data_IF_071893469489
#
_entry.id   IF_071893469489
#
_cell.length_a   1.000
_cell.length_b   1.000
_cell.length_c   1.000
_cell.angle_alpha   90.00
_cell.angle_beta   90.00
_cell.angle_gamma   90.00
#
_symmetry.space_group_name_H-M   'P 1'
#
loop_
_entity.id
_entity.type
_entity.pdbx_description
1 polymer ?
#
# COMPACT_ATOMS: atom_id res chain seq x y z
N UNK A 1 6.90 -9.67 23.88
CA UNK A 1 6.82 -7.86 23.64
C UNK A 1 5.59 -7.83 22.49
N UNK A 2 4.41 -7.59 22.55
CA UNK A 2 3.55 -7.50 21.40
C UNK A 2 4.27 -6.29 20.62
N UNK A 3 4.46 -6.30 18.73
CA UNK A 3 5.24 -5.53 18.22
C UNK A 3 3.98 -4.50 18.76
N UNK A 4 4.30 -2.68 18.70
CA UNK A 4 3.56 -1.76 19.69
C UNK A 4 2.77 -1.48 17.68
N UNK A 5 1.52 -1.71 17.27
CA UNK A 5 0.40 -1.43 16.18
C UNK A 5 1.00 -0.14 15.90
N UNK A 6 1.99 0.14 14.72
CA UNK A 6 2.23 1.08 14.21
C UNK A 6 1.23 2.00 13.42
N UNK A 7 0.38 3.18 13.26
CA UNK A 7 -0.61 3.75 12.84
C UNK A 7 0.17 4.36 11.56
N UNK A 8 -0.92 4.14 10.70
CA UNK A 8 -0.19 5.46 9.59
C UNK A 8 -1.98 6.41 9.39
N UNK A 9 -1.46 7.30 9.56
CA UNK A 9 -2.53 8.74 9.52
C UNK A 9 -3.02 8.99 7.98
N UNK A 10 -3.99 8.88 7.89
CA UNK A 10 -4.19 9.01 6.44
C UNK A 10 -5.99 10.61 7.08
N UNK A 11 -6.39 12.24 6.32
CA UNK A 11 -7.16 12.41 6.73
C UNK A 11 -7.53 13.07 7.92
N UNK A 12 -8.83 13.55 8.31
CA UNK A 12 -9.34 14.61 9.75
C UNK A 12 -10.19 13.67 10.41
N UNK A 13 -10.68 12.54 9.92
CA UNK A 13 -12.22 11.90 10.70
C UNK A 13 -11.90 10.41 10.42
N UNK A 14 -11.26 9.43 10.63
CA UNK A 14 -10.72 8.11 10.08
C UNK A 14 -12.22 7.16 10.50
N UNK A 15 -12.83 6.44 9.43
CA UNK A 15 -13.76 5.36 9.62
C UNK A 15 -12.84 4.10 9.13
N UNK A 16 -11.64 4.34 9.09
CA UNK A 16 -10.37 3.21 8.64
C UNK A 16 -9.14 3.84 9.46
N UNK A 17 -9.08 2.91 10.00
CA UNK A 17 -7.10 2.53 10.36
C UNK A 17 -6.24 1.84 9.90
N UNK A 18 -5.25 2.02 9.19
CA UNK A 18 -3.81 1.38 8.73
C UNK A 18 -3.43 0.99 9.78
N UNK A 19 -3.19 -0.32 10.13
CA UNK A 19 -2.10 -1.07 11.33
C UNK A 19 -1.29 -1.85 10.13
N UNK A 20 0.26 -1.74 10.77
CA UNK A 20 1.41 -2.45 10.31
C UNK A 20 1.61 -3.58 11.51
N UNK A 21 0.98 -4.90 10.74
CA UNK A 21 0.90 -6.26 11.16
C UNK A 21 2.53 -6.61 11.57
N UNK A 22 3.29 -6.21 11.03
CA UNK A 22 4.63 -6.68 11.43
C UNK A 22 5.87 -5.69 11.82
N UNK A 23 6.94 -6.01 12.33
CA UNK A 23 8.01 -5.32 12.61
C UNK A 23 8.84 -4.86 11.50
N UNK A 24 9.67 -3.47 10.56
CA UNK A 24 10.34 -3.89 10.28
C UNK A 24 11.37 -4.83 9.85
N UNK A 25 11.41 -5.48 8.49
CA UNK A 25 11.77 -6.33 8.03
C UNK A 25 13.15 -5.97 6.36
N UNK A 26 13.20 -6.52 5.52
CA UNK A 26 13.82 -6.42 4.41
C UNK A 26 13.77 -4.92 4.23
N UNK A 27 14.78 -4.47 3.91
CA UNK A 27 14.85 -3.11 3.67
C UNK A 27 14.04 -1.84 3.96
N UNK A 28 14.62 -2.02 5.62
CA UNK A 28 13.66 -1.47 7.02
C UNK A 28 12.16 -0.97 6.59
N UNK A 29 10.83 -1.78 5.55
CA UNK A 29 10.25 -1.71 5.64
C UNK A 29 8.77 -2.97 6.55
N UNK A 30 8.09 -2.22 7.14
CA UNK A 30 6.88 -3.45 7.18
C UNK A 30 6.23 -4.23 6.11
N UNK A 31 6.16 -5.12 5.83
CA UNK A 31 5.55 -6.16 4.66
C UNK A 31 4.37 -6.60 5.31
N UNK A 32 3.79 -6.19 6.05
CA UNK A 32 2.01 -6.94 6.40
C UNK A 32 1.06 -5.65 7.42
N UNK A 33 0.05 -5.34 6.69
CA UNK A 33 -0.54 -4.27 6.55
C UNK A 33 -2.05 -5.31 6.70
N UNK A 34 -2.73 -4.16 7.87
CA UNK A 34 -4.47 -4.53 7.50
C UNK A 34 -5.15 -2.61 7.55
N UNK A 35 -6.50 -2.90 6.76
CA UNK A 35 -7.27 -1.58 6.92
C UNK A 35 -8.04 -2.17 7.96
N UNK A 36 -8.79 -1.44 8.96
CA UNK A 36 -9.16 -2.18 10.15
C UNK A 36 -10.34 -1.13 10.52
N UNK A 37 -12.01 -1.13 10.86
CA UNK A 37 -13.01 -0.24 11.03
C UNK A 37 -12.21 0.38 12.06
N UNK A 38 -12.94 1.47 12.95
CA UNK A 38 -12.57 2.23 13.66
C UNK A 38 -13.61 2.56 14.39
N UNK A 39 -14.87 2.58 13.90
CA UNK A 39 -16.47 2.29 14.56
C UNK A 39 -16.32 1.12 15.80
N UNK A 40 -17.00 1.61 17.50
CA UNK A 40 -16.88 0.83 18.18
C UNK A 40 -17.94 -0.33 17.83
N UNK A 41 -16.93 -1.17 18.64
CA UNK A 41 -17.91 -2.35 18.72
C UNK A 41 -19.19 -2.22 19.47
N UNK A 42 -20.37 -2.19 19.15
CA UNK A 42 -21.44 -2.33 19.89
C UNK A 42 -21.79 -3.47 20.38
N UNK A 43 -22.05 -3.58 22.07
CA UNK A 43 -22.34 -4.57 23.13
C UNK A 43 -23.32 -5.76 22.51
N UNK A 44 -24.33 -5.10 21.95
CA UNK A 44 -25.66 -5.75 21.07
C UNK A 44 -25.29 -6.64 19.69
N UNK A 45 -23.99 -6.25 18.98
CA UNK A 45 -23.18 -7.05 18.35
C UNK A 45 -21.83 -7.26 17.85
N UNK A 46 -20.91 -7.99 18.55
CA UNK A 46 -19.56 -8.11 19.15
C UNK A 46 -18.95 -8.91 17.93
N UNK A 47 -19.16 -8.42 16.68
CA UNK A 47 -18.59 -8.12 15.51
C UNK A 47 -17.46 -7.68 15.93
N UNK A 48 -16.08 -8.35 16.25
CA UNK A 48 -14.89 -7.59 16.25
C UNK A 48 -14.56 -6.54 15.43
N UNK A 49 -13.96 -5.89 15.69
CA UNK A 49 -13.06 -4.77 14.69
C UNK A 49 -12.72 -5.21 13.14
N UNK A 50 -13.85 -4.82 12.23
CA UNK A 50 -13.75 -5.37 10.95
C UNK A 50 -12.65 -5.21 10.46
N UNK A 51 -12.03 -5.99 9.60
CA UNK A 51 -10.88 -6.22 8.82
C UNK A 51 -11.55 -6.15 7.20
N UNK A 52 -11.47 -4.74 6.53
CA UNK A 52 -11.40 -4.24 5.34
C UNK A 52 -10.67 -4.98 4.08
N UNK A 53 -9.22 -5.16 4.41
CA UNK A 53 -8.15 -5.25 4.22
C UNK A 53 -7.28 -6.13 4.48
N UNK A 54 -6.45 -6.93 3.75
CA UNK A 54 -5.10 -7.68 4.56
C UNK A 54 -4.16 -7.44 3.30
N UNK A 55 -3.07 -6.91 3.57
CA UNK A 55 -2.29 -6.58 2.65
C UNK A 55 -0.90 -7.36 2.92
N UNK A 56 -0.39 -8.20 2.59
CA UNK A 56 1.12 -8.50 1.67
C UNK A 56 1.79 -8.24 0.70
N UNK A 57 3.17 -7.33 1.33
CA UNK A 57 4.34 -6.81 0.46
C UNK A 57 5.31 -8.01 0.40
N UNK A 58 5.98 -7.96 -0.74
CA UNK A 58 6.81 -8.51 -1.55
C UNK A 58 8.28 -8.51 -0.28
N UNK A 59 8.37 -9.50 0.61
CA UNK A 59 9.56 -9.58 1.62
C UNK A 59 10.58 -10.30 0.96
N UNK A 60 11.70 -9.02 1.08
CA UNK A 60 12.78 -9.56 0.10
C UNK A 60 13.45 -9.93 -1.39
N UNK A 61 13.85 -9.70 -2.14
CA UNK A 61 13.82 -9.77 -3.46
C UNK A 61 14.14 -11.16 -4.60
N UNK A 62 12.90 -10.65 -5.36
CA UNK A 62 12.20 -11.84 -6.16
C UNK A 62 13.08 -12.84 -6.11
N UNK A 63 14.52 -12.59 -6.75
CA UNK A 63 15.00 -13.93 -7.39
C UNK A 63 15.85 -14.55 -6.27
N UNK A 64 16.13 -14.57 -5.34
CA UNK A 64 16.48 -14.74 -4.20
C UNK A 64 15.03 -15.50 -2.93
N UNK A 65 13.64 -14.80 -2.72
CA UNK A 65 12.93 -14.93 -2.24
C UNK A 65 11.71 -15.61 -2.49
N UNK A 66 11.70 -15.47 -4.10
CA UNK A 66 10.32 -15.81 -4.70
C UNK A 66 9.51 -15.03 -5.12
N UNK A 67 8.32 -15.22 -5.52
CA UNK A 67 6.95 -14.48 -5.17
C UNK A 67 6.13 -14.64 -4.07
N UNK A 68 6.18 -13.70 -2.75
CA UNK A 68 5.76 -13.89 -1.72
C UNK A 68 5.18 -12.56 -1.51
N UNK A 69 4.30 -12.03 -2.04
CA UNK A 69 3.91 -9.91 -1.92
C UNK A 69 3.74 -9.22 -3.44
N UNK A 70 2.69 -8.90 -2.93
CA UNK A 70 2.51 -7.22 -3.86
C UNK A 70 3.73 -6.05 -3.72
N UNK A 71 3.70 -5.83 -5.24
CA UNK A 71 4.74 -4.39 -4.81
C UNK A 71 4.16 -2.78 -4.83
N UNK A 72 4.89 -1.96 -4.35
CA UNK A 72 4.04 -0.49 -4.36
C UNK A 72 2.95 -0.13 -5.46
N UNK A 73 3.95 -0.15 -6.97
CA UNK A 73 3.13 -0.03 -7.76
C UNK A 73 1.71 -0.92 -8.33
N UNK A 74 0.78 -1.88 -7.81
CA UNK A 74 0.14 -3.12 -8.05
C UNK A 74 -1.36 -2.09 -6.87
N UNK A 75 -0.71 -1.33 -5.68
CA UNK A 75 -1.85 -0.59 -4.96
C UNK A 75 -1.79 0.90 -5.54
N UNK A 76 -0.67 1.24 -6.07
CA UNK A 76 -0.93 2.60 -6.84
C UNK A 76 -1.74 2.78 -8.01
N UNK A 77 -1.82 1.44 -8.61
CA UNK A 77 -2.44 1.38 -9.82
C UNK A 77 -3.76 1.25 -9.78
N UNK A 78 -4.38 0.48 -8.57
CA UNK A 78 -5.95 -0.01 -8.04
C UNK A 78 -6.23 1.40 -7.88
N UNK A 79 -5.49 2.11 -7.20
CA UNK A 79 -6.14 3.94 -6.35
C UNK A 79 -6.36 4.70 -7.76
N UNK A 80 -5.19 4.80 -8.95
CA UNK A 80 -4.72 5.49 -9.80
C UNK A 80 -6.21 4.98 -10.87
N UNK A 81 -6.76 3.50 -11.09
CA UNK A 81 -7.66 2.84 -11.79
C UNK A 81 -9.06 3.78 -11.43
N UNK A 82 -9.34 3.52 -9.97
CA UNK A 82 -10.74 4.23 -9.18
C UNK A 82 -10.81 5.32 -9.04
N UNK A 83 -9.66 6.03 -9.29
CA UNK A 83 -9.77 7.79 -9.44
C UNK A 83 -9.70 8.29 -10.69
N UNK A 84 -9.39 7.42 -12.06
CA UNK A 84 -9.90 7.57 -13.08
C UNK A 84 -11.48 7.22 -13.64
N UNK A 85 -11.90 6.30 -13.16
CA UNK A 85 -13.42 6.21 -12.87
C UNK A 85 -13.92 6.96 -11.97
N UNK A 86 -13.75 8.00 -11.23
CA UNK A 86 -14.42 9.16 -10.66
C UNK A 86 -14.43 10.60 -11.64
N UNK A 87 -13.20 10.33 -12.40
CA UNK A 87 -12.37 11.96 -12.82
C UNK A 87 -13.67 11.22 -14.16
N UNK A 88 -13.78 10.39 -14.72
CA UNK A 88 -14.39 10.13 -16.05
C UNK A 88 -15.94 10.48 -15.70
N UNK A 89 -16.50 10.19 -14.45
CA UNK A 89 -17.87 10.45 -13.94
C UNK A 89 -18.49 11.64 -13.40
N UNK A 90 -19.71 11.48 -12.85
CA UNK A 90 -20.36 12.36 -12.32
C UNK A 90 -19.84 13.08 -10.74
N UNK A 91 -18.41 12.26 -10.50
CA UNK A 91 -17.64 12.78 -9.36
C UNK A 91 -16.21 13.26 -9.87
N UNK A 92 -16.38 14.15 -11.28
CA UNK A 92 -15.17 14.58 -11.31
C UNK A 92 -15.04 15.98 -10.72
N UNK A 93 -13.09 16.30 -10.33
CA UNK A 93 -13.20 17.83 -9.79
C UNK A 93 -11.33 17.63 -9.88
N UNK A 94 -10.91 18.77 -9.61
CA UNK A 94 -9.19 19.47 -9.67
C UNK A 94 -8.59 18.25 -8.74
N UNK A 95 -9.13 17.94 -7.62
CA UNK A 95 -8.43 17.43 -6.45
C UNK A 95 -7.80 15.73 -7.19
N UNK A 96 -9.38 15.35 -7.88
CA UNK A 96 -8.97 13.85 -8.23
C UNK A 96 -7.91 14.00 -9.75
N UNK A 97 -7.95 14.60 -10.72
CA UNK A 97 -7.01 15.44 -11.49
C UNK A 97 -5.75 15.29 -11.13
N UNK A 98 -5.33 16.20 -9.99
CA UNK A 98 -3.89 16.27 -9.40
C UNK A 98 -3.47 15.30 -8.71
N UNK A 99 -4.16 14.32 -8.30
CA UNK A 99 -4.15 13.18 -7.37
C UNK A 99 -3.49 11.79 -8.42
N UNK A 100 -4.23 11.93 -9.64
CA UNK A 100 -3.69 10.65 -10.38
C UNK A 100 -2.47 11.11 -11.36
N UNK A 101 -2.27 12.38 -11.30
CA UNK A 101 -0.82 12.79 -12.20
C UNK A 101 0.38 12.78 -11.12
N UNK A 102 -0.11 13.06 -10.09
CA UNK A 102 1.09 12.52 -8.80
C UNK A 102 1.20 11.10 -8.54
N UNK A 103 0.10 9.97 -8.82
CA UNK A 103 0.49 8.69 -9.47
C UNK A 103 1.21 8.22 -10.79
N UNK A 104 0.72 8.57 -11.62
CA UNK A 104 1.60 8.57 -12.53
C UNK A 104 3.07 8.71 -12.14
N UNK A 105 3.26 9.79 -11.90
CA UNK A 105 4.96 10.75 -11.58
C UNK A 105 5.93 9.56 -10.51
N UNK A 106 4.79 9.25 -9.27
CA UNK A 106 5.26 7.55 -8.86
C UNK A 106 5.48 6.38 -9.18
N UNK A 107 4.47 6.33 -9.74
CA UNK A 107 4.74 5.18 -11.09
C UNK A 107 5.81 5.01 -11.72
N UNK A 108 6.23 5.94 -12.60
CA UNK A 108 7.48 6.20 -13.53
C UNK A 108 8.61 6.33 -12.31
N UNK A 109 8.43 6.77 -11.30
CA UNK A 109 10.07 6.74 -10.35
C UNK A 109 10.05 5.19 -9.96
N UNK A 110 9.12 4.55 -9.40
CA UNK A 110 8.99 3.24 -9.34
C UNK A 110 9.68 2.50 -10.45
N UNK A 111 9.08 2.52 -11.93
CA UNK A 111 9.56 1.51 -13.05
C UNK A 111 10.96 2.41 -13.37
N UNK A 112 11.53 3.22 -13.01
CA UNK A 112 13.03 3.92 -13.35
C UNK A 112 13.70 3.44 -12.62
N UNK A 113 13.25 3.06 -11.77
CA UNK A 113 14.30 2.13 -10.85
C UNK A 113 14.47 0.97 -11.02
N UNK A 114 13.42 0.25 -11.14
CA UNK A 114 13.54 -0.91 -11.99
C UNK A 114 14.12 -1.13 -13.10
N UNK A 115 14.14 -0.46 -14.14
CA UNK A 115 14.79 -0.39 -15.49
C UNK A 115 16.07 -0.23 -15.14
N UNK A 116 16.63 0.75 -14.43
CA UNK A 116 18.12 1.08 -13.77
C UNK A 116 19.04 -0.58 -12.87
N UNK A 117 17.78 -0.89 -12.10
CA UNK A 117 18.27 -2.27 -11.72
C UNK A 117 18.53 -3.08 -13.04
N UNK A 118 17.50 -3.43 -13.72
CA UNK A 118 17.33 -4.64 -14.48
C UNK A 118 18.98 -3.96 -15.93
N UNK A 119 19.30 -3.01 -16.22
CA UNK A 119 20.35 -2.28 -16.97
C UNK A 119 22.21 -2.67 -16.51
N UNK A 120 21.73 -3.10 -15.03
CA UNK A 120 22.92 -3.31 -13.94
C UNK A 120 22.49 -4.89 -14.07
N UNK A 121 21.84 -5.83 -14.28
CA UNK A 121 21.97 -6.66 -14.36
C UNK A 121 21.60 -7.48 -13.04
N UNK A 122 20.96 -6.64 -11.95
CA UNK A 122 20.89 -6.75 -10.28
C UNK A 122 19.58 -6.72 -9.66
N UNK A 123 18.65 -6.68 -10.92
CA UNK A 123 16.97 -6.43 -10.60
C UNK A 123 16.59 -7.82 -9.70
N UNK A 124 15.68 -7.76 -8.57
CA UNK A 124 15.43 -9.03 -7.85
C UNK A 124 16.41 -8.98 -7.19
N UNK A 125 17.39 -8.83 -7.21
CA UNK A 125 18.92 -9.38 -5.78
C UNK A 125 19.22 -8.45 -5.06
N UNK A 126 19.42 -8.69 -3.55
CA UNK A 126 20.33 -7.35 -2.99
C UNK A 126 21.44 -6.78 -3.30
N UNK A 127 22.16 -6.83 -4.26
CA UNK A 127 23.22 -6.51 -4.85
C UNK A 127 22.44 -4.95 -5.14
N UNK A 128 23.80 -3.80 -4.85
CA UNK A 128 23.42 -3.10 -4.86
C UNK A 128 23.90 -2.46 -6.63
#
# INVERSE_FOLDING_TARGET
MLAEDRRVLHGTQLYTRVVANDEPGHGNACHKYSIQDTREVKPESPKGVGIYAQIQFQDGPIKENGVNGIHNEDLLVIVMDRLEGFQSGDYACPENDMAIECLKDALHNLNQRTYHRQNRGVEGTSKV
#
